data_IF_219999811423
#
_entry.id   IF_219999811423
#
_cell.length_a   1.000
_cell.length_b   1.000
_cell.length_c   1.000
_cell.angle_alpha   90.00
_cell.angle_beta   90.00
_cell.angle_gamma   90.00
#
_symmetry.space_group_name_H-M   'P 1'
#
loop_
_entity.id
_entity.type
_entity.pdbx_description
1 polymer ?
#
# COMPACT_ATOMS: atom_id res chain seq x y z
N UNK A 1 10.81 10.80 -32.57
CA UNK A 1 10.06 9.79 -32.17
C UNK A 1 10.43 9.75 -30.25
N UNK A 2 10.35 10.51 -29.33
CA UNK A 2 10.45 10.73 -28.15
C UNK A 2 10.19 9.36 -27.61
N UNK A 3 11.58 8.14 -27.31
CA UNK A 3 11.19 7.25 -26.29
C UNK A 3 10.67 7.32 -25.36
N UNK A 4 9.48 6.89 -25.05
CA UNK A 4 9.26 7.25 -23.68
C UNK A 4 9.80 5.92 -22.88
N UNK A 5 10.77 6.51 -21.70
CA UNK A 5 11.11 5.71 -21.03
C UNK A 5 10.43 4.53 -20.68
N UNK A 6 11.26 3.07 -20.96
CA UNK A 6 10.45 2.24 -20.57
C UNK A 6 10.03 1.96 -19.30
N UNK A 7 8.91 2.09 -18.74
CA UNK A 7 8.37 2.10 -17.51
C UNK A 7 8.96 0.82 -16.90
N UNK A 8 9.54 1.00 -16.09
CA UNK A 8 10.26 -0.70 -15.11
C UNK A 8 9.33 -0.15 -13.82
N UNK A 9 9.36 -1.77 -13.52
CA UNK A 9 9.19 -1.72 -11.83
C UNK A 9 10.26 -2.31 -11.13
N UNK A 10 10.96 -2.26 -9.92
CA UNK A 10 11.69 -2.78 -9.63
C UNK A 10 11.59 -3.33 -8.27
N UNK A 11 11.63 -4.52 -7.47
CA UNK A 11 11.50 -4.84 -6.09
C UNK A 11 12.84 -4.60 -5.38
N UNK A 12 12.87 -3.84 -4.42
CA UNK A 12 13.89 -4.00 -3.39
C UNK A 12 13.81 -4.55 -1.84
N UNK A 13 14.64 -4.52 -1.21
CA UNK A 13 14.87 -4.80 -0.46
C UNK A 13 14.69 -3.51 0.43
N UNK A 14 13.76 -4.04 2.16
CA UNK A 14 13.36 -2.77 2.98
C UNK A 14 14.83 -1.75 3.49
N UNK A 15 15.72 -2.44 3.20
CA UNK A 15 17.29 -1.45 3.66
C UNK A 15 16.98 -0.20 2.74
N UNK A 16 16.63 -0.14 1.87
CA UNK A 16 16.56 0.78 0.95
C UNK A 16 15.83 2.14 0.63
N UNK A 17 14.90 1.73 1.49
CA UNK A 17 13.16 2.37 2.14
C UNK A 17 13.32 3.69 2.63
N UNK A 18 12.48 4.63 1.96
CA UNK A 18 12.66 5.67 2.81
C UNK A 18 11.81 6.38 4.31
N UNK A 19 12.83 6.66 4.84
CA UNK A 19 12.72 6.54 6.25
C UNK A 19 11.66 7.39 7.01
N UNK A 20 11.22 8.48 6.11
CA UNK A 20 9.87 9.08 6.44
C UNK A 20 8.85 8.05 6.21
N UNK A 21 9.15 7.39 5.19
CA UNK A 21 7.72 6.55 5.25
C UNK A 21 7.73 5.82 5.71
N UNK A 22 9.03 4.73 6.32
CA UNK A 22 8.65 3.48 7.50
C UNK A 22 8.84 4.10 8.82
N UNK A 23 9.57 5.39 8.97
CA UNK A 23 8.55 6.13 10.79
C UNK A 23 7.04 6.05 10.58
N UNK A 24 6.21 6.55 9.47
CA UNK A 24 4.68 6.61 9.12
C UNK A 24 4.54 5.59 9.57
N UNK A 25 4.81 4.22 9.00
CA UNK A 25 4.26 3.18 9.45
C UNK A 25 4.52 2.66 10.50
N UNK A 26 5.85 2.92 11.35
CA UNK A 26 6.45 2.12 12.51
C UNK A 26 5.38 2.80 13.84
N UNK A 27 5.18 3.98 13.26
CA UNK A 27 4.28 5.00 14.80
C UNK A 27 2.70 4.49 14.64
N UNK A 28 2.49 3.73 13.54
CA UNK A 28 0.94 3.25 13.12
C UNK A 28 0.15 1.96 13.41
N UNK A 29 1.34 1.24 12.61
CA UNK A 29 0.83 -0.27 12.33
C UNK A 29 1.10 -0.34 14.00
N UNK A 30 0.24 -1.57 14.15
CA UNK A 30 -0.05 -2.82 15.38
C UNK A 30 1.17 -3.69 15.49
N UNK A 31 1.83 -3.98 14.50
CA UNK A 31 2.92 -4.98 14.41
C UNK A 31 4.02 -4.23 13.60
N UNK A 32 5.20 -3.67 14.17
CA UNK A 32 6.51 -2.66 13.27
C UNK A 32 7.26 -3.91 13.02
N UNK A 33 7.19 -4.97 12.98
CA UNK A 33 7.96 -5.87 12.61
C UNK A 33 8.04 -6.35 11.12
N UNK A 34 6.50 -6.30 10.74
CA UNK A 34 6.35 -6.23 9.81
C UNK A 34 7.42 -5.19 8.25
N UNK A 35 8.31 -4.41 9.27
CA UNK A 35 8.43 -3.52 8.38
C UNK A 35 9.71 -4.01 7.52
N UNK A 36 10.31 -4.91 8.78
CA UNK A 36 11.58 -5.75 8.17
C UNK A 36 11.54 -6.60 7.14
N UNK A 37 9.71 -7.25 7.05
CA UNK A 37 9.73 -8.10 5.96
C UNK A 37 8.75 -7.11 4.58
N UNK A 38 8.68 -5.75 4.67
CA UNK A 38 8.31 -4.76 3.52
C UNK A 38 9.36 -5.25 2.77
N UNK A 39 8.93 -4.61 0.85
CA UNK A 39 9.61 -4.54 0.21
C UNK A 39 9.27 -3.07 -0.48
N UNK A 40 10.41 -2.56 -1.10
CA UNK A 40 10.56 -1.15 -1.64
C UNK A 40 9.90 -1.43 -3.07
N UNK A 41 8.79 -0.86 -3.82
CA UNK A 41 9.01 -1.29 -5.09
C UNK A 41 9.00 0.63 -5.63
N UNK A 42 9.87 0.22 -6.88
CA UNK A 42 10.37 1.38 -7.74
C UNK A 42 9.86 1.90 -8.91
N UNK A 43 9.37 2.42 -9.51
CA UNK A 43 7.82 2.98 -10.42
C UNK A 43 8.16 4.42 -10.43
N UNK A 44 8.70 4.37 -11.93
CA UNK A 44 9.16 5.37 -12.76
C UNK A 44 10.36 6.14 -11.75
N UNK A 45 11.08 5.96 -11.49
CA UNK A 45 12.20 6.59 -9.80
C UNK A 45 11.95 6.68 -9.00
N UNK A 46 10.44 6.74 -8.10
CA UNK A 46 9.22 6.91 -7.22
C UNK A 46 9.79 5.71 -5.86
N UNK A 47 10.10 5.97 -5.37
CA UNK A 47 9.92 4.88 -4.13
C UNK A 47 8.85 5.10 -3.00
N UNK A 48 8.40 3.34 -3.29
CA UNK A 48 6.83 3.23 -2.52
C UNK A 48 7.35 2.19 -1.35
N UNK A 49 6.80 1.73 -0.21
CA UNK A 49 7.16 1.03 0.51
C UNK A 49 5.92 0.34 0.74
N UNK A 50 6.00 -1.20 0.55
CA UNK A 50 4.79 -1.97 0.66
C UNK A 50 4.87 -2.98 1.58
N UNK A 51 3.96 -3.17 2.57
CA UNK A 51 4.13 -3.70 3.60
C UNK A 51 3.13 -5.05 3.96
N UNK A 52 3.97 -6.30 3.76
CA UNK A 52 3.05 -7.53 3.78
C UNK A 52 2.10 -7.53 4.35
N UNK A 53 1.14 -8.56 4.63
CA UNK A 53 0.28 -8.91 5.23
C UNK A 53 0.94 -9.88 6.29
N UNK A 54 0.34 -9.71 7.64
CA UNK A 54 1.05 -10.28 8.85
C UNK A 54 0.33 -9.76 9.99
N UNK A 55 0.63 -10.72 11.29
CA UNK A 55 -0.01 -9.65 12.57
C UNK A 55 -1.87 -10.11 12.65
N UNK A 56 -1.88 -8.41 12.70
CA UNK A 56 -3.27 -8.47 12.74
C UNK A 56 -3.92 -7.35 10.93
N UNK A 57 -2.54 -7.18 10.46
CA UNK A 57 -2.81 -6.87 8.90
C UNK A 57 -3.09 -8.00 7.82
N UNK A 58 -4.52 -7.43 7.15
CA UNK A 58 -5.10 -8.52 6.46
C UNK A 58 -5.02 -8.14 4.75
N UNK A 59 -4.15 -7.22 4.65
CA UNK A 59 -3.67 -6.52 3.36
C UNK A 59 -3.32 -5.57 3.46
N UNK A 60 -3.50 -4.83 1.79
CA UNK A 60 -2.98 -3.66 1.46
C UNK A 60 -3.35 -3.24 -0.20
N UNK A 61 -3.36 -1.76 -0.46
CA UNK A 61 -2.96 -1.38 -2.06
C UNK A 61 -1.82 -0.70 -1.68
N UNK A 62 -1.47 -0.07 -3.43
CA UNK A 62 -0.90 1.03 -3.89
C UNK A 62 -1.41 1.18 -5.36
N UNK A 63 -1.97 2.39 -5.23
CA UNK A 63 -2.71 3.18 -6.29
C UNK A 63 -1.87 3.92 -7.21
N UNK A 64 -1.93 3.35 -8.44
CA UNK A 64 -1.28 3.65 -9.64
C UNK A 64 -2.14 4.46 -10.73
N UNK A 65 -1.69 5.61 -11.27
CA UNK A 65 -1.79 6.25 -12.59
C UNK A 65 -1.88 5.48 -13.97
N UNK A 66 -0.91 4.61 -14.09
CA UNK A 66 -1.12 4.03 -15.40
C UNK A 66 -1.21 2.65 -15.03
N UNK A 67 -1.69 2.39 -16.17
CA UNK A 67 -2.63 0.78 -16.72
C UNK A 67 -1.19 -0.31 -16.69
N UNK A 68 -0.29 0.55 -17.68
CA UNK A 68 1.26 -0.69 -17.76
C UNK A 68 1.96 -0.83 -16.26
N UNK A 69 1.76 0.13 -15.40
CA UNK A 69 2.61 -0.03 -14.06
C UNK A 69 1.98 -1.19 -13.07
N UNK A 70 0.55 -0.80 -13.13
CA UNK A 70 -0.69 -1.75 -12.28
C UNK A 70 -0.41 -2.98 -12.58
N UNK A 71 0.02 -3.53 -13.91
CA UNK A 71 0.17 -5.38 -14.51
C UNK A 71 1.43 -5.34 -13.58
N UNK A 72 2.67 -4.64 -14.40
CA UNK A 72 4.23 -4.60 -13.54
C UNK A 72 4.38 -5.01 -12.11
N UNK A 73 3.31 -4.13 -11.48
CA UNK A 73 3.17 -4.04 -9.71
C UNK A 73 2.61 -5.31 -9.42
N UNK A 74 2.05 -6.28 -9.95
CA UNK A 74 0.65 -7.03 -9.76
C UNK A 74 1.90 -8.57 -9.85
N UNK A 75 2.23 -8.33 -10.94
CA UNK A 75 3.36 -9.51 -11.37
C UNK A 75 4.49 -9.33 -10.55
N UNK A 76 5.13 -8.42 -10.15
CA UNK A 76 6.26 -8.05 -9.41
C UNK A 76 6.23 -8.48 -7.97
N UNK A 77 4.49 -8.43 -7.52
CA UNK A 77 4.45 -8.85 -6.01
C UNK A 77 3.64 -10.52 -5.83
N UNK A 78 3.47 -10.78 -7.36
CA UNK A 78 3.05 -12.23 -7.27
C UNK A 78 3.77 -13.27 -6.96
N UNK A 79 3.68 -13.85 -6.07
CA UNK A 79 3.98 -15.00 -5.57
C UNK A 79 5.12 -14.49 -4.50
N UNK A 80 5.70 -13.48 -4.12
CA UNK A 80 6.25 -12.80 -2.74
C UNK A 80 5.77 -13.22 -1.44
N UNK A 81 6.27 -13.69 -0.46
CA UNK A 81 5.95 -13.86 0.84
C UNK A 81 5.55 -12.85 1.28
N UNK A 82 4.32 -13.11 2.01
CA UNK A 82 3.47 -12.06 3.06
C UNK A 82 2.87 -10.45 1.97
N UNK A 83 2.67 -11.15 0.50
CA UNK A 83 1.63 -10.79 -0.65
C UNK A 83 0.69 -11.91 -1.19
N UNK A 84 -0.36 -12.33 -0.50
CA UNK A 84 -1.15 -13.09 -1.01
C UNK A 84 -2.04 -12.38 -1.74
N UNK A 85 -2.75 -13.79 -3.59
CA UNK A 85 -4.07 -13.25 -3.28
C UNK A 85 -3.79 -11.70 -4.78
N UNK A 86 -2.52 -11.69 -4.26
CA UNK A 86 -2.06 -10.10 -5.38
C UNK A 86 -3.47 -9.77 -7.06
N UNK A 87 -4.11 -8.83 -7.06
CA UNK A 87 -4.73 -8.45 -7.29
C UNK A 87 -5.46 -7.36 -7.95
N UNK A 88 -6.11 -6.99 -9.21
CA UNK A 88 -6.09 -5.52 -10.13
C UNK A 88 -7.15 -5.41 -9.25
N UNK A 89 -7.32 -3.86 -8.99
CA UNK A 89 -8.56 -2.78 -9.01
C UNK A 89 -8.70 -1.80 -9.51
N UNK A 90 -9.33 -2.16 -10.62
CA UNK A 90 -9.39 -1.01 -11.76
C UNK A 90 -10.82 0.29 -11.09
N UNK A 91 -10.04 1.43 -11.66
CA UNK A 91 -10.83 2.69 -11.07
C UNK A 91 -11.53 2.22 -12.11
N UNK A 92 -12.82 3.13 -12.19
CA UNK A 92 -14.04 3.11 -12.73
C UNK A 92 -14.06 4.55 -13.65
N UNK A 93 -13.60 5.86 -13.01
CA UNK A 93 -13.18 7.10 -13.54
C UNK A 93 -12.09 7.08 -14.29
N UNK A 94 -11.94 8.08 -15.43
CA UNK A 94 -11.33 8.18 -16.00
C UNK A 94 -9.60 8.80 -15.04
N UNK A 95 -10.19 9.87 -14.30
CA UNK A 95 -9.23 10.74 -13.30
C UNK A 95 -8.91 9.87 -12.17
N UNK A 96 -9.71 8.97 -11.81
CA UNK A 96 -9.12 7.77 -11.11
C UNK A 96 -7.65 7.08 -11.60
N UNK A 97 -7.15 6.80 -10.04
CA UNK A 97 -6.04 5.78 -10.01
C UNK A 97 -6.42 4.59 -10.27
N UNK A 98 -5.90 3.29 -10.39
CA UNK A 98 -5.71 2.00 -10.54
C UNK A 98 -4.97 1.71 -9.35
N UNK A 99 -5.53 0.89 -8.72
CA UNK A 99 -5.19 0.08 -7.69
C UNK A 99 -4.21 -1.67 -7.42
N UNK A 100 -3.29 -1.51 -6.96
CA UNK A 100 -3.27 -3.16 -6.77
C UNK A 100 -3.58 -3.29 -5.44
N UNK A 101 -3.61 -4.59 -4.83
CA UNK A 101 -4.69 -5.13 -3.85
C UNK A 101 -3.72 -6.56 -3.29
N UNK A 102 -3.51 -6.36 -2.11
CA UNK A 102 -2.95 -7.89 -1.62
C UNK A 102 -3.28 -8.56 -0.37
N UNK A 103 -3.50 -9.50 0.25
CA UNK A 103 -4.26 -10.00 1.14
C UNK A 103 -5.85 -10.48 0.53
N UNK A 104 -6.50 -10.25 2.10
CA UNK A 104 -8.31 -10.46 2.13
C UNK A 104 -9.07 -9.21 1.52
N UNK A 105 -9.96 -9.28 0.95
CA UNK A 105 -10.97 -7.90 0.15
C UNK A 105 -10.76 -7.19 1.18
N UNK A 106 -10.75 -5.98 0.35
CA UNK A 106 -10.71 -4.29 1.52
C UNK A 106 -12.18 -4.71 1.41
N UNK A 107 -12.28 -3.94 2.86
CA UNK A 107 -13.79 -3.76 3.00
C UNK A 107 -14.28 -2.92 2.58
N UNK A 108 -15.52 -2.71 1.88
CA UNK A 108 -16.55 -2.23 1.12
C UNK A 108 -17.07 -1.31 1.96
N UNK A 109 -16.52 -0.45 2.78
CA UNK A 109 -16.88 0.65 3.66
C UNK A 109 -16.02 2.50 3.75
N UNK A 110 -16.88 2.97 4.17
CA UNK A 110 -16.36 4.34 4.26
C UNK A 110 -15.68 4.50 6.03
N UNK A 111 -16.28 3.44 6.46
CA UNK A 111 -15.51 3.71 8.05
C UNK A 111 -14.20 3.02 8.12
N UNK A 112 -13.48 4.71 8.88
CA UNK A 112 -12.02 4.69 9.13
C UNK A 112 -11.33 3.47 9.76
N UNK A 113 -12.52 2.95 11.08
CA UNK A 113 -11.53 2.30 12.08
C UNK A 113 -12.14 0.92 11.67
N UNK A 114 -13.00 0.29 10.42
CA UNK A 114 -12.90 -0.49 9.85
C UNK A 114 -11.61 -0.71 8.84
N UNK A 115 -11.68 -0.15 7.96
CA UNK A 115 -10.50 -0.13 7.46
C UNK A 115 -8.93 0.07 7.84
N UNK A 116 -8.93 0.82 8.84
CA UNK A 116 -7.67 1.31 10.36
C UNK A 116 -7.54 -0.53 10.51
N UNK A 117 -8.38 -1.00 10.68
CA UNK A 117 -8.35 -2.72 11.27
C UNK A 117 -7.94 -2.97 10.30
N UNK A 118 -8.30 -3.33 9.15
CA UNK A 118 -7.77 -4.24 7.84
C UNK A 118 -6.31 -4.23 7.48
N UNK A 119 -5.99 -2.77 7.43
CA UNK A 119 -4.86 -2.26 7.44
C UNK A 119 -3.94 -2.41 8.28
N UNK A 120 -3.61 -3.28 9.45
CA UNK A 120 -3.53 -3.70 10.59
C UNK A 120 -2.72 -2.50 11.77
N UNK A 121 -3.51 -0.95 11.45
CA UNK A 121 -2.99 0.00 12.37
C UNK A 121 -3.18 -0.32 14.09
N UNK A 122 -2.66 -0.16 14.42
CA UNK A 122 -2.86 0.34 15.92
C UNK A 122 -4.10 0.86 16.44
N UNK A 123 -5.06 0.09 17.31
CA UNK A 123 -6.16 1.00 18.13
C UNK A 123 -5.93 2.61 18.33
N UNK A 124 -5.06 3.17 19.13
CA UNK A 124 -4.66 4.20 19.16
C UNK A 124 -4.29 4.94 17.66
N UNK A 125 -4.02 4.14 16.60
CA UNK A 125 -3.74 5.24 15.49
C UNK A 125 -4.93 5.47 15.48
N UNK A 126 -5.74 4.26 15.07
CA UNK A 126 -7.40 4.50 14.36
C UNK A 126 -8.16 5.85 15.10
N UNK A 127 -7.75 5.13 16.52
CA UNK A 127 -8.84 7.06 17.76
C UNK A 127 -8.13 7.68 17.43
N UNK A 128 -7.19 8.11 16.83
CA UNK A 128 -6.43 9.66 16.65
C UNK A 128 -6.84 10.00 15.61
N UNK A 129 -6.47 9.17 14.32
CA UNK A 129 -7.18 9.43 12.83
C UNK A 129 -8.66 9.57 12.80
N UNK A 130 -9.44 9.27 13.38
CA UNK A 130 -10.91 9.21 13.43
C UNK A 130 -11.13 10.80 14.22
N UNK A 131 -10.64 10.86 15.42
CA UNK A 131 -10.90 12.26 16.26
C UNK A 131 -10.26 13.65 15.19
N UNK A 132 -9.19 13.23 13.99
CA UNK A 132 -8.33 14.11 13.26
C UNK A 132 -9.65 14.71 12.15
N UNK A 133 -10.54 13.16 11.98
CA UNK A 133 -10.90 13.69 10.73
C UNK A 133 -12.40 14.25 10.85
N UNK A 134 -12.40 14.03 12.10
CA UNK A 134 -14.11 14.74 12.97
C UNK A 134 -13.78 16.33 13.46
N UNK A 135 -12.27 16.28 13.10
CA UNK A 135 -11.78 18.02 13.71
C UNK A 135 -12.21 18.87 12.54
N UNK A 136 -11.64 17.83 11.35
CA UNK A 136 -11.97 19.01 9.44
C UNK A 136 -12.90 18.92 8.70
N UNK A 137 -14.17 18.19 9.88
CA UNK A 137 -15.55 18.35 8.99
C UNK A 137 -16.62 19.55 10.04
N UNK A 138 -15.72 20.29 11.18
CA UNK A 138 -16.33 21.17 11.62
C UNK A 138 -16.18 22.76 11.34
#
# INVERSE_FOLDING_TARGET
>A
MTRRPSMTVEVLPPDVRDEWEASWYRERLDDPALLDQAVVVVVGGSRHMVVPRGGRRRGGDLSVGDVAVVWLLRDALAGLEGFPDVRVRWATHPDSCHAIEWGDPVPNTDDDRVRGRYFGYSDRAIVAFAEEMASREQ
#
